data_IF_574875757565
#
_entry.id   IF_574875757565
#
_cell.length_a   1.000
_cell.length_b   1.000
_cell.length_c   1.000
_cell.angle_alpha   90.00
_cell.angle_beta   90.00
_cell.angle_gamma   90.00
#
_symmetry.space_group_name_H-M   'P 1'
#
loop_
_entity.id
_entity.type
_entity.pdbx_description
1 polymer ?
#
# COMPACT_ATOMS: atom_id res chain seq x y z
N UNK A 1 17.35 16.23 26.07
CA UNK A 1 16.04 16.46 25.67
C UNK A 1 16.57 15.45 23.90
N UNK A 2 15.82 14.23 23.62
CA UNK A 2 15.76 13.77 22.19
C UNK A 2 14.95 14.89 21.61
N UNK A 3 15.70 15.30 20.63
CA UNK A 3 14.68 16.10 19.51
C UNK A 3 13.08 15.30 19.32
N UNK A 4 11.87 16.03 18.78
CA UNK A 4 11.60 15.15 18.00
C UNK A 4 11.09 14.19 17.28
N UNK A 5 11.10 13.35 16.66
CA UNK A 5 11.30 13.07 15.41
C UNK A 5 10.73 13.32 14.43
N UNK A 6 11.13 14.44 13.69
CA UNK A 6 10.23 15.01 12.46
C UNK A 6 10.16 13.52 11.21
N UNK A 7 9.08 13.38 10.85
CA UNK A 7 9.13 12.63 9.36
C UNK A 7 9.67 13.69 8.20
N UNK A 8 10.02 13.31 7.32
CA UNK A 8 10.71 13.86 6.09
C UNK A 8 9.33 14.24 4.99
N UNK A 9 9.79 14.98 4.35
CA UNK A 9 8.25 16.04 3.49
C UNK A 9 7.36 15.14 2.35
N UNK A 10 8.68 14.00 2.05
CA UNK A 10 8.31 12.80 1.33
C UNK A 10 7.02 12.01 2.10
N UNK A 11 7.25 11.76 3.30
CA UNK A 11 6.50 11.05 4.11
C UNK A 11 4.92 11.68 4.45
N UNK A 12 5.01 13.23 4.94
CA UNK A 12 4.16 14.27 4.90
C UNK A 12 3.14 14.39 3.98
N UNK A 13 3.65 14.52 2.73
CA UNK A 13 3.32 14.69 0.75
C UNK A 13 2.18 13.16 0.78
N UNK A 14 2.96 12.11 1.27
CA UNK A 14 2.28 10.38 0.92
C UNK A 14 1.18 10.71 2.03
N UNK A 15 1.25 11.16 3.36
CA UNK A 15 0.14 11.25 3.98
C UNK A 15 -0.89 11.80 4.01
N UNK A 16 -0.65 13.42 3.79
CA UNK A 16 -1.23 14.23 2.79
C UNK A 16 -2.47 13.56 1.84
N UNK A 17 -1.74 12.83 0.65
CA UNK A 17 -2.21 12.23 -0.23
C UNK A 17 -3.00 11.28 0.15
N UNK A 18 -3.29 10.56 1.47
CA UNK A 18 -3.86 9.15 1.54
C UNK A 18 -5.36 9.85 2.66
N UNK A 19 -5.09 10.94 3.02
CA UNK A 19 -6.02 11.73 3.81
C UNK A 19 -7.02 12.52 2.79
N UNK A 20 -6.60 12.93 1.43
CA UNK A 20 -7.40 13.71 0.81
C UNK A 20 -8.39 12.18 -0.15
N UNK A 21 -7.38 10.99 0.02
CA UNK A 21 -8.38 10.05 -1.29
C UNK A 21 -9.36 9.60 -0.15
N UNK A 22 -9.37 9.62 1.46
CA UNK A 22 -10.07 9.33 2.31
C UNK A 22 -11.15 10.09 2.15
N UNK A 23 -10.92 11.58 1.92
CA UNK A 23 -12.19 13.13 2.04
C UNK A 23 -12.63 12.94 0.82
N UNK A 24 -11.95 12.38 -0.15
CA UNK A 24 -13.37 12.09 -1.82
C UNK A 24 -13.50 10.97 -1.57
N UNK A 25 -13.56 9.80 -1.21
CA UNK A 25 -14.14 8.64 -1.00
C UNK A 25 -15.68 8.89 0.11
N UNK A 26 -15.10 9.60 1.04
CA UNK A 26 -15.93 10.35 1.99
C UNK A 26 -17.11 10.90 1.31
N UNK A 27 -17.08 11.76 0.60
CA UNK A 27 -17.82 13.11 -0.37
C UNK A 27 -18.74 12.00 -1.25
N UNK A 28 -17.99 11.18 -1.71
CA UNK A 28 -18.47 10.58 -2.97
C UNK A 28 -19.46 9.06 -2.77
N UNK A 29 -19.01 8.86 -0.81
CA UNK A 29 -20.22 7.63 -0.06
C UNK A 29 -21.38 8.37 -0.21
N UNK A 30 -21.30 9.81 0.49
CA UNK A 30 -22.25 11.12 0.99
C UNK A 30 -23.25 10.88 -0.21
N UNK A 31 -22.64 11.31 -1.32
CA UNK A 31 -23.32 11.32 -2.75
C UNK A 31 -24.65 10.33 -3.16
N UNK A 32 -23.77 9.22 -3.38
CA UNK A 32 -24.26 7.92 -3.83
C UNK A 32 -25.23 7.77 -2.38
N UNK A 33 -25.53 7.62 -1.07
CA UNK A 33 -26.50 7.59 -0.28
C UNK A 33 -27.32 8.15 -0.61
N UNK A 34 -27.01 9.58 -0.67
CA UNK A 34 -28.14 10.68 -1.24
C UNK A 34 -29.11 10.39 -2.67
N UNK A 35 -28.37 9.58 -3.49
CA UNK A 35 -28.68 9.45 -4.93
C UNK A 35 -29.94 7.98 -4.68
N UNK A 36 -30.15 7.56 -3.22
CA UNK A 36 -30.59 6.35 -3.66
C UNK A 36 -32.06 6.89 -3.40
N UNK A 37 -32.79 7.30 -3.25
CA UNK A 37 -34.13 8.23 -2.88
C UNK A 37 -35.39 7.67 -4.23
N UNK A 38 -34.41 7.04 -5.29
CA UNK A 38 -35.55 7.01 -6.23
C UNK A 38 -35.24 5.27 -6.75
N UNK A 39 -36.16 4.70 -6.64
CA UNK A 39 -36.47 3.09 -6.61
C UNK A 39 -36.55 3.01 -8.28
N UNK A 40 -35.23 2.79 -9.20
CA UNK A 40 -34.63 2.46 -10.37
C UNK A 40 -34.45 0.72 -10.30
N UNK A 41 -35.00 -0.11 -11.40
CA UNK A 41 -34.24 -1.24 -11.80
C UNK A 41 -33.26 -2.01 -11.22
N UNK A 42 -33.43 -2.94 -10.42
CA UNK A 42 -32.26 -4.14 -10.31
C UNK A 42 -31.85 -4.65 -11.33
N UNK A 43 -30.37 -4.08 -11.59
CA UNK A 43 -29.70 -4.61 -12.36
C UNK A 43 -27.33 -4.69 -11.95
N UNK A 44 -27.57 -5.41 -11.04
CA UNK A 44 -25.97 -5.85 -10.99
C UNK A 44 -24.95 -4.93 -10.92
N UNK A 45 -24.91 -3.35 -11.38
CA UNK A 45 -23.67 -2.86 -10.43
C UNK A 45 -24.15 -2.33 -9.29
N UNK A 46 -22.88 -2.92 -8.43
CA UNK A 46 -22.43 -2.37 -7.32
C UNK A 46 -21.34 -0.87 -7.25
N UNK A 47 -22.14 -0.09 -7.74
CA UNK A 47 -21.50 1.03 -7.75
C UNK A 47 -20.70 1.69 -6.00
N UNK A 48 -20.77 1.51 -5.38
CA UNK A 48 -20.47 1.50 -3.78
C UNK A 48 -19.68 0.62 -3.83
N UNK A 49 -19.58 -0.35 -3.85
CA UNK A 49 -18.50 -1.80 -3.90
C UNK A 49 -17.23 -0.96 -5.24
N UNK A 50 -17.39 -0.85 -5.99
CA UNK A 50 -16.50 -0.49 -6.87
C UNK A 50 -16.08 1.29 -6.24
N UNK A 51 -16.24 1.91 -5.67
CA UNK A 51 -15.42 3.29 -5.55
C UNK A 51 -14.93 2.45 -4.14
N UNK A 52 -15.29 1.56 -3.12
CA UNK A 52 -14.38 1.48 -2.30
C UNK A 52 -13.63 0.57 -2.49
N UNK A 53 -13.75 -0.38 -3.42
CA UNK A 53 -12.41 -1.38 -4.25
C UNK A 53 -11.05 -0.54 -4.96
N UNK A 54 -11.98 0.60 -5.34
CA UNK A 54 -10.67 1.86 -6.43
C UNK A 54 -10.09 2.32 -5.14
N UNK A 55 -10.99 2.84 -3.87
CA UNK A 55 -10.16 4.05 -2.79
C UNK A 55 -9.12 2.87 -2.17
N UNK A 56 -9.21 1.75 -1.78
CA UNK A 56 -8.51 0.56 -1.48
C UNK A 56 -6.96 0.65 -2.56
N UNK A 57 -7.81 0.86 -3.51
CA UNK A 57 -6.49 0.33 -4.55
C UNK A 57 -5.44 1.43 -4.30
N UNK A 58 -6.14 2.50 -4.64
CA UNK A 58 -5.64 4.17 -4.29
C UNK A 58 -4.54 3.58 -3.09
N UNK A 59 -5.03 3.87 -1.82
CA UNK A 59 -4.10 4.02 -0.71
C UNK A 59 -3.37 2.87 -1.01
N UNK A 60 -3.45 1.78 -1.04
CA UNK A 60 -1.87 1.04 -0.51
C UNK A 60 -1.32 1.32 -1.65
N UNK A 61 -1.58 1.94 -3.34
CA UNK A 61 -0.55 2.02 -3.87
C UNK A 61 0.11 3.56 -3.70
N UNK A 62 -0.22 4.53 -3.04
CA UNK A 62 0.27 5.36 -2.39
C UNK A 62 1.46 5.09 -1.61
N UNK A 63 1.45 4.38 -0.94
CA UNK A 63 2.20 3.43 0.41
C UNK A 63 3.27 2.67 -0.33
N UNK A 64 2.84 1.72 -1.35
CA UNK A 64 3.83 1.09 -2.42
C UNK A 64 4.88 2.49 -3.21
N UNK A 65 4.61 3.63 -3.64
CA UNK A 65 5.35 4.66 -4.26
C UNK A 65 6.08 4.82 -3.22
N UNK A 66 5.87 5.34 -1.94
CA UNK A 66 6.76 6.14 -0.95
C UNK A 66 7.99 4.78 -0.87
N UNK A 67 7.20 3.63 -0.57
CA UNK A 67 8.36 2.55 -0.04
C UNK A 67 9.32 2.28 -1.27
N UNK A 68 9.20 3.04 -2.52
CA UNK A 68 9.47 1.90 -3.98
C UNK A 68 10.64 3.37 -4.00
N UNK A 69 10.07 5.01 -3.67
CA UNK A 69 11.16 6.04 -3.79
C UNK A 69 12.03 6.53 -2.36
N UNK A 70 11.53 6.32 -1.73
CA UNK A 70 12.41 6.27 -0.40
C UNK A 70 13.81 5.05 -0.45
N UNK A 71 13.13 3.51 -0.88
CA UNK A 71 14.44 3.23 -1.36
C UNK A 71 15.54 3.39 -2.33
N UNK A 72 14.91 3.79 -3.55
CA UNK A 72 15.65 4.48 -4.68
C UNK A 72 16.40 5.52 -4.52
N UNK A 73 16.02 6.84 -3.09
CA UNK A 73 16.38 7.86 -3.36
C UNK A 73 17.76 7.47 -1.79
N UNK A 74 17.81 6.09 -1.02
CA UNK A 74 18.91 5.82 -0.41
C UNK A 74 20.04 5.04 -1.19
N UNK A 75 19.57 4.21 -2.19
CA UNK A 75 20.29 3.52 -2.75
C UNK A 75 21.10 4.13 -4.41
N UNK A 76 20.68 5.55 -4.88
CA UNK A 76 20.81 6.34 -5.66
C UNK A 76 22.49 6.62 -5.48
N UNK A 77 23.24 7.09 -4.44
CA UNK A 77 24.53 7.14 -3.84
C UNK A 77 25.37 5.84 -4.16
N UNK A 78 24.90 4.96 -4.24
CA UNK A 78 25.77 3.63 -4.24
C UNK A 78 25.77 3.26 -5.43
N UNK A 79 25.27 3.98 -6.71
CA UNK A 79 25.37 3.69 -7.89
C UNK A 79 26.55 4.61 -8.09
N UNK A 80 27.92 3.51 -8.07
CA UNK A 80 29.26 4.12 -8.30
C UNK A 80 29.52 4.07 -9.77
N UNK A 81 29.76 5.41 -10.13
CA UNK A 81 29.89 5.67 -11.65
C UNK A 81 29.09 6.83 -12.60
N UNK A 82 29.38 7.86 -12.38
CA UNK A 82 28.51 8.95 -13.64
C UNK A 82 28.21 8.24 -15.05
N UNK A 83 28.50 7.09 -15.57
CA UNK A 83 28.32 6.99 -16.89
C UNK A 83 27.18 6.36 -16.51
N UNK A 84 25.93 6.99 -17.68
CA UNK A 84 24.82 6.78 -17.78
C UNK A 84 24.22 5.30 -17.91
N UNK A 85 25.01 4.49 -18.53
CA UNK A 85 25.16 3.18 -18.18
C UNK A 85 25.04 2.27 -17.18
N UNK A 86 26.25 2.58 -16.42
CA UNK A 86 26.02 2.41 -14.76
C UNK A 86 24.55 2.81 -13.83
N UNK A 87 23.99 4.32 -14.43
CA UNK A 87 23.00 4.57 -13.84
C UNK A 87 21.68 3.24 -14.21
N UNK A 88 21.88 3.60 -15.62
CA UNK A 88 20.30 2.65 -16.26
C UNK A 88 20.50 1.07 -15.74
N UNK A 89 21.61 0.57 -15.26
CA UNK A 89 22.00 -0.88 -14.58
C UNK A 89 21.45 -0.97 -13.56
N UNK A 90 21.40 -0.04 -12.59
CA UNK A 90 21.74 0.25 -11.43
C UNK A 90 20.24 0.44 -11.23
N UNK A 91 19.18 1.61 -11.98
CA UNK A 91 18.18 1.82 -11.81
C UNK A 91 17.17 0.26 -11.93
N UNK A 92 17.31 -0.44 -13.11
CA UNK A 92 16.87 -1.81 -13.47
C UNK A 92 16.63 -2.59 -12.60
N UNK A 93 17.85 -3.24 -12.04
CA UNK A 93 18.32 -3.84 -11.11
C UNK A 93 17.40 -3.58 -9.93
N UNK A 94 17.27 -1.89 -9.18
CA UNK A 94 16.48 -1.75 -8.56
C UNK A 94 15.12 -2.30 -8.96
N UNK A 95 14.74 -2.09 -10.04
CA UNK A 95 12.89 -2.09 -10.51
C UNK A 95 12.92 -3.63 -10.51
N UNK A 96 13.78 -4.66 -10.39
CA UNK A 96 13.26 -5.81 -10.23
C UNK A 96 13.52 -6.13 -9.26
N UNK A 97 14.44 -6.07 -8.12
CA UNK A 97 13.93 -6.14 -6.54
C UNK A 97 12.97 -5.19 -6.29
N UNK A 98 12.48 -4.23 -6.43
CA UNK A 98 11.06 -3.32 -5.98
C UNK A 98 9.75 -4.34 -7.13
N UNK A 99 9.74 -5.23 -7.79
CA UNK A 99 8.99 -5.54 -8.50
C UNK A 99 7.58 -5.79 -7.89
N UNK A 100 7.58 -6.15 -6.29
CA UNK A 100 6.32 -6.39 -5.73
C UNK A 100 6.97 -6.46 -3.78
N UNK A 101 5.67 -6.36 -3.77
CA UNK A 101 5.65 -5.70 -2.13
C UNK A 101 5.84 -6.87 -1.08
N UNK A 102 6.16 -8.55 -1.89
CA UNK A 102 6.63 -9.42 -1.07
C UNK A 102 8.15 -9.69 -1.03
N UNK A 103 8.46 -8.67 -1.81
CA UNK A 103 10.45 -8.42 -1.54
C UNK A 103 10.61 -6.95 -1.25
N UNK A 104 9.74 -6.34 -0.89
CA UNK A 104 10.14 -4.88 0.01
C UNK A 104 10.88 -5.24 1.16
N UNK A 105 10.32 -6.40 2.25
CA UNK A 105 11.02 -6.30 3.38
C UNK A 105 12.67 -7.19 3.02
N UNK A 106 12.85 -7.90 2.39
CA UNK A 106 13.98 -8.64 2.10
C UNK A 106 15.04 -7.76 1.44
N UNK A 107 14.82 -6.74 0.39
CA UNK A 107 15.29 -5.54 0.26
C UNK A 107 15.74 -4.88 1.10
N UNK A 108 15.14 -4.22 1.62
CA UNK A 108 15.22 -3.41 2.79
C UNK A 108 15.78 -3.76 3.91
N UNK A 109 15.79 -5.12 3.65
CA UNK A 109 16.67 -5.83 5.19
C UNK A 109 18.30 -6.09 4.61
N UNK A 110 18.38 -6.19 3.35
CA UNK A 110 19.99 -6.24 2.73
C UNK A 110 20.29 -5.12 2.46
N UNK A 111 19.55 -3.74 2.09
CA UNK A 111 20.10 -3.11 1.59
C UNK A 111 20.63 -1.88 2.97
N UNK A 112 19.61 -1.65 3.83
CA UNK A 112 19.49 -0.73 4.66
C UNK A 112 19.25 -1.99 6.86
N UNK A 113 19.64 -3.24 6.36
CA UNK A 113 19.37 -3.91 7.48
C UNK A 113 18.32 -3.35 8.58
N UNK A 114 17.25 -2.80 8.13
CA UNK A 114 15.91 -3.05 8.18
C UNK A 114 15.92 -4.41 8.80
N UNK A 115 14.84 -4.51 9.99
CA UNK A 115 14.51 -6.00 9.68
C UNK A 115 13.25 -6.32 9.14
N UNK A 116 13.56 -7.25 8.53
CA UNK A 116 12.62 -7.94 7.50
C UNK A 116 11.46 -8.82 7.94
N UNK A 117 9.99 -8.65 8.41
CA UNK A 117 8.82 -9.30 8.66
C UNK A 117 8.80 -8.47 10.04
N UNK A 118 9.29 -7.00 10.21
CA UNK A 118 8.30 -6.53 11.88
C UNK A 118 6.76 -6.55 11.26
N UNK A 119 6.36 -6.54 12.37
CA UNK A 119 4.58 -6.81 12.25
C UNK A 119 3.94 -5.58 11.19
N UNK A 120 4.41 -4.11 11.02
CA UNK A 120 4.09 -3.10 10.09
C UNK A 120 4.03 -3.94 8.96
N UNK A 121 5.22 -4.37 8.33
CA UNK A 121 4.95 -5.68 7.18
C UNK A 121 4.14 -6.16 7.37
N UNK A 122 3.90 -7.27 7.75
CA UNK A 122 2.92 -8.12 7.65
C UNK A 122 1.56 -7.91 8.09
N UNK A 123 1.12 -6.68 8.54
CA UNK A 123 0.37 -5.83 8.50
C UNK A 123 -0.53 -5.63 6.94
N UNK A 124 0.65 -5.01 6.50
CA UNK A 124 0.61 -4.37 4.87
C UNK A 124 0.29 -5.86 3.57
N UNK A 125 0.78 -6.69 4.28
CA UNK A 125 0.49 -7.87 3.35
C UNK A 125 -0.84 -8.19 2.99
N UNK A 126 -1.83 -8.30 3.77
CA UNK A 126 -3.12 -8.66 3.69
C UNK A 126 -3.87 -7.07 2.53
N UNK A 127 -3.75 -6.21 2.97
CA UNK A 127 -3.64 -5.10 1.66
C UNK A 127 -3.35 -4.84 0.76
N UNK A 128 -2.01 -5.47 0.69
CA UNK A 128 -1.05 -5.52 -0.32
C UNK A 128 -2.26 -6.81 -1.70
N UNK A 129 -2.35 -7.89 -0.73
CA UNK A 129 -3.45 -9.19 -1.73
C UNK A 129 -4.37 -8.71 -1.77
N UNK A 130 -5.20 -7.63 -0.87
CA UNK A 130 -6.40 -7.53 -1.43
C UNK A 130 -6.76 -6.18 -2.71
N UNK A 131 -5.45 -5.28 -2.86
CA UNK A 131 -4.87 -4.71 -3.95
C UNK A 131 -5.02 -5.37 -5.47
N UNK A 132 -4.18 -6.42 -5.27
CA UNK A 132 -3.71 -7.14 -6.04
C UNK A 132 -4.90 -7.62 -6.41
N UNK A 133 -5.87 -8.51 -5.81
CA UNK A 133 -6.90 -8.91 -6.42
C UNK A 133 -7.84 -8.31 -6.84
N UNK A 134 -8.22 -6.84 -6.66
CA UNK A 134 -8.81 -6.13 -6.93
C UNK A 134 -8.39 -5.70 -8.76
N UNK A 135 -6.81 -5.24 -8.83
CA UNK A 135 -6.41 -4.87 -10.18
C UNK A 135 -6.32 -6.04 -10.91
N UNK A 136 -6.05 -7.71 -10.63
CA UNK A 136 -5.93 -8.28 -11.45
C UNK A 136 -7.45 -9.09 -11.98
N UNK A 137 -8.10 -9.35 -10.96
CA UNK A 137 -9.23 -10.31 -10.53
C UNK A 137 -10.93 -9.23 -10.64
N UNK A 138 -11.13 -7.93 -10.44
CA UNK A 138 -11.84 -7.45 -10.57
C UNK A 138 -12.65 -7.40 -9.19
N UNK A 139 -12.06 -8.27 -8.20
CA UNK A 139 -12.28 -8.12 -6.80
C UNK A 139 -12.63 -9.72 -6.69
N UNK A 140 -12.24 -10.46 -7.46
CA UNK A 140 -12.39 -11.96 -7.42
C UNK A 140 -10.72 -12.75 -6.90
N UNK A 141 -10.75 -13.75 -6.45
CA UNK A 141 -9.81 -14.64 -6.32
C UNK A 141 -9.63 -15.56 -7.22
N UNK A 142 -8.38 -15.39 -7.73
CA UNK A 142 -7.74 -16.45 -8.76
C UNK A 142 -7.75 -17.28 -8.42
N UNK A 143 -7.87 -18.76 -8.89
CA UNK A 143 -7.05 -19.90 -8.29
C UNK A 143 -6.29 -19.88 -7.65
N UNK A 144 -5.19 -19.52 -8.03
CA UNK A 144 -3.33 -19.42 -7.31
C UNK A 144 -3.56 -18.49 -5.41
N UNK A 145 -4.95 -17.87 -5.78
CA UNK A 145 -4.98 -16.65 -4.92
C UNK A 145 -5.85 -17.39 -3.67
N UNK A 146 -7.05 -18.44 -3.71
CA UNK A 146 -7.23 -19.64 -2.67
C UNK A 146 -6.80 -20.59 -1.99
N UNK A 147 -5.44 -19.72 -1.72
CA UNK A 147 -4.69 -20.90 -0.51
C UNK A 147 -4.89 -20.39 0.63
N UNK A 148 -4.82 -20.88 1.74
CA UNK A 148 -5.20 -20.78 3.12
C UNK A 148 -3.92 -19.50 3.49
N UNK A 149 -2.46 -19.72 3.09
CA UNK A 149 -1.74 -18.24 3.27
C UNK A 149 -2.75 -16.86 2.97
N UNK A 150 -2.97 -16.63 1.72
CA UNK A 150 -3.84 -15.68 0.92
C UNK A 150 -4.74 -15.35 2.31
N UNK A 151 -5.88 -16.13 2.23
CA UNK A 151 -7.09 -15.86 2.91
C UNK A 151 -6.52 -15.82 4.36
N UNK A 152 -5.72 -16.55 5.16
CA UNK A 152 -5.40 -15.63 6.59
C UNK A 152 -4.57 -14.18 6.58
N UNK A 153 -4.32 -13.87 5.21
CA UNK A 153 -3.48 -12.83 5.67
C UNK A 153 -4.72 -11.54 5.32
N UNK A 154 -5.64 -11.87 4.08
CA UNK A 154 -6.98 -11.38 4.12
C UNK A 154 -7.97 -10.71 5.31
N UNK A 155 -7.83 -11.79 5.76
CA UNK A 155 -8.89 -12.22 7.58
C UNK A 155 -8.22 -11.39 8.33
N UNK A 156 -7.00 -11.18 8.48
CA UNK A 156 -5.87 -10.02 9.39
C UNK A 156 -5.95 -9.38 9.23
N UNK A 157 -6.49 -8.55 8.11
CA UNK A 157 -7.05 -7.16 8.16
C UNK A 157 -8.49 -6.77 7.54
N UNK A 158 -9.27 -7.55 8.05
CA UNK A 158 -11.01 -7.70 8.11
C UNK A 158 -11.85 -7.95 6.70
N UNK A 159 -10.81 -8.71 5.80
CA UNK A 159 -11.56 -8.66 4.88
C UNK A 159 -11.66 -10.72 4.26
N UNK A 160 -13.08 -10.38 4.76
CA UNK A 160 -13.44 -12.52 4.17
C UNK A 160 -13.91 -12.59 2.64
N UNK A 161 -13.39 -13.06 1.86
CA UNK A 161 -14.19 -13.50 0.70
C UNK A 161 -16.35 -14.32 0.92
N UNK A 162 -16.03 -13.61 -0.16
CA UNK A 162 -17.83 -14.13 -0.38
C UNK A 162 -17.64 -15.61 -0.62
N UNK A 163 -19.16 -16.33 -0.75
CA UNK A 163 -18.95 -17.66 -1.02
C UNK A 163 -18.69 -17.74 -2.63
N UNK A 164 -18.70 -16.73 -3.72
CA UNK A 164 -18.30 -16.51 -4.95
C UNK A 164 -16.39 -16.16 -5.37
N UNK A 165 -16.22 -16.69 -4.32
CA UNK A 165 -14.79 -15.98 -3.78
C UNK A 165 -14.09 -14.50 -4.07
N UNK A 166 -15.22 -13.81 -3.80
CA UNK A 166 -15.03 -12.20 -4.07
C UNK A 166 -14.32 -11.48 -2.87
N UNK A 167 -13.84 -10.63 -3.00
CA UNK A 167 -13.61 -9.63 -1.55
C UNK A 167 -14.48 -8.50 -1.85
N UNK A 168 -15.42 -8.41 -0.75
CA UNK A 168 -16.20 -7.48 -0.50
C UNK A 168 -15.26 -6.31 0.61
N UNK A 169 -15.25 -5.09 0.40
CA UNK A 169 -14.57 -4.07 1.09
C UNK A 169 -15.98 -3.40 1.50
N UNK A 170 -15.69 -3.24 3.23
CA UNK A 170 -16.52 -2.33 3.22
C UNK A 170 -15.81 -0.90 3.81
N UNK A 171 -17.08 -0.60 4.56
CA UNK A 171 -16.34 0.99 5.05
C UNK A 171 -15.22 0.97 5.75
N UNK A 172 -15.29 0.39 7.16
CA UNK A 172 -14.11 0.36 7.60
C UNK A 172 -12.69 -0.25 7.40
N UNK A 173 -13.20 -1.35 6.38
CA UNK A 173 -11.74 -1.89 5.88
C UNK A 173 -11.12 -0.80 5.09
N UNK A 174 -11.99 0.03 3.99
CA UNK A 174 -11.35 1.39 3.54
C UNK A 174 -10.55 2.40 4.85
N UNK A 175 -11.56 2.67 5.42
CA UNK A 175 -10.45 3.32 6.66
C UNK A 175 -9.37 2.81 7.67
N UNK A 176 -9.58 1.64 7.74
CA UNK A 176 -8.78 0.79 8.16
C UNK A 176 -7.49 1.02 7.45
N UNK A 177 -7.37 0.68 6.07
CA UNK A 177 -6.19 0.53 4.90
C UNK A 177 -5.70 1.97 5.40
N UNK A 178 -6.32 3.11 4.97
CA UNK A 178 -5.79 4.22 5.22
C UNK A 178 -4.88 4.98 6.37
N UNK A 179 -5.30 4.34 7.80
CA UNK A 179 -5.03 4.57 8.67
C UNK A 179 -3.34 3.52 8.78
N UNK A 180 -3.32 2.51 8.41
CA UNK A 180 -2.37 1.65 8.51
C UNK A 180 -1.56 1.81 7.16
N UNK A 181 -1.85 2.17 6.10
CA UNK A 181 -0.78 3.08 5.15
C UNK A 181 -0.15 4.00 5.74
N UNK A 182 -1.01 5.45 6.45
CA UNK A 182 0.21 6.43 6.93
C UNK A 182 0.61 6.00 8.30
N UNK A 183 0.72 4.89 9.08
CA UNK A 183 1.24 4.61 9.91
C UNK A 183 2.27 3.58 9.59
N UNK A 184 2.44 3.35 8.55
CA UNK A 184 3.23 2.42 7.96
C UNK A 184 4.59 3.43 7.18
N UNK A 185 4.33 3.82 6.64
CA UNK A 185 4.91 5.21 5.54
C UNK A 185 5.54 5.86 7.19
N UNK A 186 5.16 6.72 8.20
CA UNK A 186 5.55 7.17 8.99
C UNK A 186 6.29 6.20 9.79
N UNK A 187 6.23 5.33 9.99
CA UNK A 187 7.30 3.87 10.57
C UNK A 187 8.14 3.63 9.89
N UNK A 188 8.24 3.51 8.06
CA UNK A 188 9.33 2.97 7.61
C UNK A 188 10.15 4.61 7.37
N UNK A 189 10.04 5.18 7.35
CA UNK A 189 10.64 6.95 6.81
C UNK A 189 11.35 7.15 8.84
N UNK A 190 10.27 7.06 9.57
CA UNK A 190 10.95 7.05 10.96
C UNK A 190 12.84 6.14 11.41
N UNK A 191 12.06 5.18 10.80
CA UNK A 191 13.47 3.77 10.39
C UNK A 191 14.42 4.06 9.44
N UNK A 192 14.30 4.09 8.78
CA UNK A 192 15.05 4.64 7.55
C UNK A 192 15.95 6.03 8.00
N UNK A 193 15.21 7.15 8.27
CA UNK A 193 15.55 8.40 8.91
C UNK A 193 16.94 8.02 9.83
N UNK A 194 16.55 7.50 10.66
CA UNK A 194 17.42 6.26 12.30
C UNK A 194 18.78 6.07 11.52
N UNK A 195 18.66 5.23 10.80
CA UNK A 195 19.46 3.98 10.45
C UNK A 195 20.76 5.31 9.48
N UNK A 196 19.99 6.03 8.71
CA UNK A 196 20.72 6.60 7.94
C UNK A 196 21.68 7.54 8.46
N UNK A 197 20.97 8.93 9.83
CA UNK A 197 21.61 9.48 10.67
C UNK A 197 22.97 8.65 11.40
N UNK A 198 22.76 7.70 11.79
CA UNK A 198 23.42 6.84 12.67
C UNK A 198 25.03 5.95 11.65
N UNK A 199 24.47 5.94 10.36
CA UNK A 199 25.59 5.61 9.19
C UNK A 199 26.59 6.74 8.84
N UNK A 200 26.42 8.03 8.78
CA UNK A 200 26.34 9.17 8.37
C UNK A 200 26.69 10.28 8.95
#
# INVERSE_FOLDING_TARGET
>A
MIPPSVVSQAAEDSCRLINQTLATHEISASALASSRIAPRIRGGFDGEQVQRQATLLRLVSIAEAFVTETLRAIAEPWAVGNESQVQVAWTAQLDKELSGWADFPNTYQKRLTVKAGDAEWNRMHGYTDARNTIAHGLGKLTPRQRNQGTLNKLAAVGITPTVDDRIEVDEHVVVATAVACRQFIEHLDLTVTRIYRNTH
#
